data_IF_797671210042
#
_entry.id   IF_797671210042
#
_cell.length_a   1.000
_cell.length_b   1.000
_cell.length_c   1.000
_cell.angle_alpha   90.00
_cell.angle_beta   90.00
_cell.angle_gamma   90.00
#
_symmetry.space_group_name_H-M   'P 1'
#
loop_
_entity.id
_entity.type
_entity.pdbx_description
1 polymer ?
#
# COMPACT_ATOMS: atom_id res chain seq x y z
N UNK A 1 -8.90 -15.28 11.31
CA UNK A 1 -8.60 -15.21 9.93
C UNK A 1 -8.88 -15.97 8.81
N UNK A 2 -9.96 -16.42 8.93
CA UNK A 2 -10.74 -17.26 8.25
C UNK A 2 -11.65 -16.54 6.88
N UNK A 3 -12.00 -15.01 7.34
CA UNK A 3 -12.45 -14.33 6.48
C UNK A 3 -11.63 -13.57 5.45
N UNK A 4 -10.08 -13.75 6.35
CA UNK A 4 -8.48 -12.87 5.10
C UNK A 4 -9.01 -14.24 3.97
N UNK A 5 -8.78 -15.45 4.45
CA UNK A 5 -8.59 -16.76 3.84
C UNK A 5 -9.55 -17.23 3.47
N UNK A 6 -10.87 -17.01 3.37
CA UNK A 6 -12.15 -17.59 2.43
C UNK A 6 -12.32 -18.90 3.11
N UNK A 7 -11.17 -19.73 4.27
CA UNK A 7 -11.80 -21.00 4.53
C UNK A 7 -11.04 -21.08 5.95
N UNK A 8 -10.84 -22.50 6.40
CA UNK A 8 -10.19 -23.09 7.36
C UNK A 8 -8.46 -22.64 7.54
N UNK A 9 -8.23 -22.94 6.11
CA UNK A 9 -6.89 -22.73 5.55
C UNK A 9 -6.41 -22.02 4.17
N UNK A 10 -5.30 -22.35 3.60
CA UNK A 10 -4.62 -20.98 2.60
C UNK A 10 -4.93 -21.98 1.73
N UNK A 11 -5.69 -21.34 0.33
CA UNK A 11 -5.92 -21.82 -0.67
C UNK A 11 -6.57 -21.26 -1.78
N UNK A 12 -6.79 -21.40 -3.07
CA UNK A 12 -7.29 -20.81 -4.28
C UNK A 12 -7.80 -19.59 -3.66
N UNK A 13 -9.06 -19.38 -3.12
CA UNK A 13 -9.38 -17.83 -1.93
C UNK A 13 -8.53 -17.23 -1.69
N UNK A 14 -7.53 -17.52 -0.87
CA UNK A 14 -6.73 -17.04 -0.61
C UNK A 14 -6.08 -16.07 -1.61
N UNK A 15 -5.16 -16.92 -2.50
CA UNK A 15 -4.73 -16.46 -3.61
C UNK A 15 -5.24 -15.45 -4.44
N UNK A 16 -6.69 -15.85 -4.87
CA UNK A 16 -7.41 -14.71 -5.58
C UNK A 16 -7.64 -13.29 -5.13
N UNK A 17 -7.71 -13.18 -3.53
CA UNK A 17 -7.56 -12.53 -3.18
C UNK A 17 -6.43 -11.17 -2.90
N UNK A 18 -5.72 -12.01 -2.84
CA UNK A 18 -4.20 -11.21 -2.55
C UNK A 18 -3.79 -10.93 -3.48
N UNK A 19 -4.05 -11.46 -4.99
CA UNK A 19 -4.20 -11.00 -6.26
C UNK A 19 -4.53 -9.45 -6.70
N UNK A 20 -5.74 -9.57 -5.57
CA UNK A 20 -7.08 -8.34 -6.02
C UNK A 20 -5.96 -7.14 -4.72
N UNK A 21 -5.59 -7.91 -4.02
CA UNK A 21 -4.85 -6.53 -3.17
C UNK A 21 -3.55 -5.97 -3.66
N UNK A 22 -2.30 -7.14 -4.05
CA UNK A 22 -1.37 -6.50 -4.83
C UNK A 22 -1.77 -5.76 -6.10
N UNK A 23 -2.66 -5.89 -6.89
CA UNK A 23 -3.08 -5.59 -7.96
C UNK A 23 -3.28 -3.87 -7.69
N UNK A 24 -4.45 -3.62 -6.28
CA UNK A 24 -4.82 -2.22 -5.95
C UNK A 24 -3.86 -1.41 -5.34
N UNK A 25 -2.91 -2.03 -4.65
CA UNK A 25 -1.94 -1.49 -3.29
C UNK A 25 -1.02 -0.61 -4.22
N UNK A 26 -0.26 -1.33 -5.61
CA UNK A 26 0.70 -0.09 -5.97
C UNK A 26 0.20 1.30 -6.39
N UNK A 27 -1.46 1.67 -6.87
CA UNK A 27 -1.96 2.41 -7.11
C UNK A 27 -2.22 3.41 -5.74
N UNK A 28 -2.67 2.82 -4.57
CA UNK A 28 -2.87 3.44 -3.52
C UNK A 28 -1.63 3.99 -2.87
N UNK A 29 -0.33 3.48 -3.03
CA UNK A 29 0.97 4.05 -2.52
C UNK A 29 1.55 5.03 -3.59
N UNK A 30 0.75 4.63 -4.87
CA UNK A 30 1.44 6.24 -5.49
C UNK A 30 0.59 7.45 -5.42
N UNK A 31 -0.51 7.02 -4.79
CA UNK A 31 -1.42 7.99 -4.65
C UNK A 31 -0.55 8.72 -3.02
N UNK A 32 -0.34 7.73 -2.69
CA UNK A 32 0.27 8.22 -1.20
C UNK A 32 1.66 8.59 -1.27
N UNK A 33 2.10 8.25 -2.16
CA UNK A 33 3.79 9.00 -2.63
C UNK A 33 3.88 10.38 -3.35
N UNK A 34 2.70 10.68 -4.27
CA UNK A 34 2.11 11.91 -5.08
C UNK A 34 2.01 13.06 -3.53
N UNK A 35 1.52 12.35 -2.83
CA UNK A 35 0.75 13.20 -1.38
C UNK A 35 2.30 13.38 -0.77
N UNK A 36 2.82 12.54 -0.20
CA UNK A 36 4.15 12.71 0.37
C UNK A 36 5.04 13.75 -0.33
N UNK A 37 5.16 13.92 -2.23
CA UNK A 37 5.80 14.52 -2.97
C UNK A 37 5.28 15.85 -2.52
N UNK A 38 4.05 15.79 -2.40
CA UNK A 38 3.34 17.52 -2.41
C UNK A 38 4.07 17.97 -0.80
N UNK A 39 3.48 17.55 -0.11
CA UNK A 39 4.10 18.21 1.41
C UNK A 39 5.57 18.50 1.49
N UNK A 40 6.56 17.45 0.90
CA UNK A 40 7.97 17.75 0.57
C UNK A 40 7.95 19.28 -0.19
N UNK A 41 7.43 19.37 -1.10
CA UNK A 41 7.57 20.33 -1.53
C UNK A 41 6.98 22.13 -1.17
N UNK A 42 6.08 21.64 -0.66
CA UNK A 42 5.45 22.76 0.33
C UNK A 42 6.56 23.28 1.34
N UNK A 43 7.53 21.98 2.58
CA UNK A 43 8.65 22.34 3.30
C UNK A 43 9.82 22.40 3.28
N UNK A 44 9.83 21.81 1.62
CA UNK A 44 11.27 21.29 0.97
C UNK A 44 11.59 20.30 1.78
N UNK A 45 13.19 19.88 1.74
CA UNK A 45 13.97 18.95 2.18
C UNK A 45 14.66 19.82 3.44
N UNK A 46 14.72 19.05 4.44
CA UNK A 46 15.62 19.32 5.46
C UNK A 46 17.14 18.96 5.27
N UNK A 47 18.49 19.57 5.83
CA UNK A 47 19.84 19.45 5.90
C UNK A 47 20.32 19.25 7.48
N UNK A 48 21.26 18.64 7.11
CA UNK A 48 22.08 18.34 8.97
C UNK A 48 22.26 19.57 9.48
N UNK A 49 22.12 20.88 9.27
CA UNK A 49 22.23 22.06 9.77
C UNK A 49 20.97 22.48 10.82
N UNK A 50 19.87 21.78 10.00
CA UNK A 50 18.33 22.52 10.08
C UNK A 50 17.93 23.69 9.18
#
# INVERSE_FOLDING_TARGET
>A
VEWIWGGFSVDKATLTRFFGFHFILPFIISAFAAVHLLFLHETGSNNPTG
#
